data_IF_812692394397
#
_entry.id   IF_812692394397
#
_cell.length_a   1.000
_cell.length_b   1.000
_cell.length_c   1.000
_cell.angle_alpha   90.00
_cell.angle_beta   90.00
_cell.angle_gamma   90.00
#
_symmetry.space_group_name_H-M   'P 1'
#
loop_
_entity.id
_entity.type
_entity.pdbx_description
1 polymer ?
#
# COMPACT_ATOMS: atom_id res chain seq x y z
N UNK A 1 19.65 3.77 -10.35
CA UNK A 1 19.98 2.57 -10.81
C UNK A 1 18.80 2.03 -10.58
N UNK A 2 18.28 1.05 -11.84
CA UNK A 2 17.52 -0.10 -11.65
C UNK A 2 17.51 -1.34 -10.89
N UNK A 3 16.77 -1.64 -9.72
CA UNK A 3 16.81 -3.46 -9.49
C UNK A 3 17.07 -4.23 -10.32
N UNK A 4 18.02 -5.35 -10.25
CA UNK A 4 18.02 -6.40 -11.16
C UNK A 4 17.06 -7.55 -11.02
N UNK A 5 16.95 -8.73 -11.35
CA UNK A 5 16.19 -9.94 -11.02
C UNK A 5 16.49 -10.51 -9.87
N UNK A 6 17.62 -10.46 -9.92
CA UNK A 6 18.46 -10.69 -8.14
C UNK A 6 18.32 -9.93 -6.89
N UNK A 7 18.30 -9.21 -7.32
CA UNK A 7 17.92 -8.43 -6.15
C UNK A 7 16.63 -8.14 -5.47
N UNK A 8 15.64 -8.49 -6.62
CA UNK A 8 13.99 -8.93 -6.43
C UNK A 8 14.07 -10.51 -5.97
N UNK A 9 14.82 -11.60 -5.68
CA UNK A 9 14.59 -12.85 -5.48
C UNK A 9 14.63 -12.43 -4.12
N UNK A 10 15.52 -11.57 -3.32
CA UNK A 10 15.59 -11.94 -1.92
C UNK A 10 14.49 -10.53 -1.16
N UNK A 11 13.22 -10.33 -2.00
CA UNK A 11 12.47 -9.36 -1.52
C UNK A 11 10.98 -9.98 -0.94
N UNK A 12 10.68 -9.97 0.23
CA UNK A 12 9.31 -10.39 0.36
C UNK A 12 8.22 -8.40 -0.33
N UNK A 13 7.25 -9.16 -1.29
CA UNK A 13 6.38 -8.19 -1.74
C UNK A 13 5.32 -8.04 -0.79
N UNK A 14 4.51 -6.92 -0.39
CA UNK A 14 3.08 -6.30 -0.15
C UNK A 14 2.60 -5.84 -1.36
N UNK A 15 1.46 -6.44 -1.20
CA UNK A 15 0.83 -6.11 -2.70
C UNK A 15 -0.50 -5.43 -2.31
N UNK A 16 -0.74 -4.16 -2.55
CA UNK A 16 -1.75 -3.26 -2.24
C UNK A 16 -2.60 -2.75 -3.14
N UNK A 17 -3.55 -2.10 -3.33
CA UNK A 17 -4.54 -1.73 -3.90
C UNK A 17 -4.69 0.04 -3.51
N UNK A 18 -4.50 1.08 -4.25
CA UNK A 18 -3.57 2.63 -3.54
C UNK A 18 -5.15 3.15 -3.04
N UNK A 19 -6.30 2.58 -3.88
CA UNK A 19 -7.24 3.67 -3.35
C UNK A 19 -8.28 2.66 -2.13
N UNK A 20 -7.99 1.78 -1.77
CA UNK A 20 -8.04 0.65 -0.56
C UNK A 20 -7.36 0.61 0.44
N UNK A 21 -6.20 1.49 0.15
CA UNK A 21 -5.15 0.75 1.64
C UNK A 21 -5.13 1.69 2.50
N UNK A 22 -4.87 3.34 2.29
CA UNK A 22 -4.89 4.35 3.27
C UNK A 22 -5.13 5.24 2.83
N UNK A 23 -6.20 6.01 3.14
CA UNK A 23 -6.10 7.93 2.86
C UNK A 23 -5.24 8.29 3.84
N UNK A 24 -5.07 9.89 3.02
CA UNK A 24 -4.40 11.20 3.35
C UNK A 24 -4.87 11.26 4.95
N UNK A 25 -5.88 11.49 4.79
CA UNK A 25 -7.02 11.68 6.04
C UNK A 25 -7.28 10.36 6.75
N UNK A 26 -7.14 10.16 8.41
CA UNK A 26 -8.17 9.17 8.67
C UNK A 26 -9.16 9.65 9.33
N UNK A 27 -9.74 9.59 8.56
CA UNK A 27 -11.61 9.71 8.49
C UNK A 27 -12.55 8.84 9.23
N UNK A 28 -11.78 7.45 9.31
CA UNK A 28 -12.91 6.57 9.33
C UNK A 28 -13.75 5.92 8.50
N UNK A 29 -13.86 6.74 7.13
CA UNK A 29 -15.21 6.66 6.57
C UNK A 29 -15.12 5.12 5.77
N UNK A 30 -16.64 4.69 5.45
CA UNK A 30 -16.40 3.35 5.31
C UNK A 30 -16.61 3.63 3.69
N UNK A 31 -16.04 2.43 3.10
CA UNK A 31 -15.82 2.29 1.82
C UNK A 31 -16.51 1.01 1.29
N UNK A 32 -17.57 0.68 0.90
CA UNK A 32 -18.18 0.09 0.21
C UNK A 32 -17.84 -0.43 -1.16
N UNK A 33 -17.43 -2.24 -1.36
CA UNK A 33 -16.77 -2.77 -2.07
C UNK A 33 -17.38 -2.78 -3.09
N UNK A 34 -18.78 -3.10 -3.12
CA UNK A 34 -19.92 -3.43 -4.17
C UNK A 34 -20.30 -1.78 -5.75
N UNK A 35 -20.33 -0.65 -4.15
CA UNK A 35 -21.12 0.37 -4.72
C UNK A 35 -19.49 0.62 -6.00
N UNK A 36 -18.35 -0.12 -6.23
CA UNK A 36 -17.09 0.13 -7.14
C UNK A 36 -16.92 1.64 -7.45
N UNK A 37 -17.16 2.29 -6.29
CA UNK A 37 -17.20 4.29 -6.30
C UNK A 37 -14.99 4.20 -5.76
N UNK A 38 -14.12 5.31 -6.30
CA UNK A 38 -13.03 5.64 -5.57
C UNK A 38 -13.44 5.88 -4.07
N UNK A 39 -12.92 4.85 -3.27
CA UNK A 39 -12.73 4.95 -1.21
C UNK A 39 -11.40 6.15 -0.70
N UNK A 40 -10.89 6.90 -2.15
CA UNK A 40 -10.02 7.96 -1.75
C UNK A 40 -8.51 7.41 -0.96
N UNK A 41 -8.06 6.28 -1.15
CA UNK A 41 -6.88 5.68 -0.59
C UNK A 41 -6.06 6.68 -2.01
N UNK A 42 -4.59 7.03 -1.45
CA UNK A 42 -3.55 8.20 -1.69
C UNK A 42 -2.82 7.47 -1.52
N UNK A 43 -1.27 7.91 -2.40
CA UNK A 43 0.03 7.24 -2.33
C UNK A 43 0.59 8.11 -1.00
N UNK A 44 0.27 9.65 -0.75
CA UNK A 44 0.22 9.95 0.55
C UNK A 44 -0.47 9.20 1.59
N UNK A 45 -1.35 8.72 1.77
CA UNK A 45 -1.88 7.44 2.80
C UNK A 45 -0.80 5.98 3.03
N UNK A 46 -0.75 6.10 1.76
CA UNK A 46 0.76 5.01 1.27
C UNK A 46 1.77 5.02 2.03
N UNK A 47 2.71 5.69 2.15
CA UNK A 47 3.92 6.60 2.57
C UNK A 47 3.72 6.99 4.28
N UNK A 48 2.66 7.21 4.32
CA UNK A 48 2.16 7.60 6.15
C UNK A 48 2.05 6.29 6.89
N UNK A 49 1.74 5.15 6.15
CA UNK A 49 1.77 3.74 6.57
C UNK A 49 2.63 2.46 6.20
N UNK A 50 4.32 3.05 6.12
CA UNK A 50 4.75 2.08 5.71
C UNK A 50 5.68 1.64 6.62
N UNK A 51 5.64 2.48 7.64
CA UNK A 51 5.98 1.39 9.23
C UNK A 51 5.25 0.35 9.28
N UNK A 52 3.46 0.05 8.86
CA UNK A 52 2.94 -0.85 9.18
C UNK A 52 3.76 -1.82 8.61
N UNK A 53 4.31 -1.84 7.15
CA UNK A 53 4.18 -2.45 5.91
C UNK A 53 5.30 -3.35 6.33
N UNK A 54 6.63 -2.72 6.77
CA UNK A 54 7.87 -2.71 7.36
C UNK A 54 7.90 -3.53 8.76
N UNK A 55 7.00 -3.42 9.45
CA UNK A 55 6.64 -4.25 11.00
C UNK A 55 6.37 -5.64 10.74
N UNK A 56 5.59 -5.63 9.47
CA UNK A 56 5.33 -7.08 9.04
C UNK A 56 6.86 -8.02 8.42
N UNK A 57 7.91 -7.15 8.12
CA UNK A 57 8.94 -7.83 7.64
C UNK A 57 8.84 -7.42 6.04
N UNK A 58 7.85 -7.03 5.25
CA UNK A 58 8.14 -6.55 3.66
C UNK A 58 8.78 -5.52 3.77
N UNK A 59 9.72 -5.76 2.34
CA UNK A 59 10.66 -4.39 2.23
C UNK A 59 10.61 -4.20 0.78
N UNK A 60 9.35 -4.61 -0.01
CA UNK A 60 8.88 -4.01 -1.05
C UNK A 60 7.51 -3.95 -1.07
N UNK A 61 7.03 -3.03 -2.32
CA UNK A 61 5.26 -2.87 -2.58
C UNK A 61 5.00 -2.92 -3.96
N UNK A 62 3.71 -3.62 -3.78
CA UNK A 62 3.55 -3.95 -5.25
C UNK A 62 2.00 -3.16 -5.47
#
# INVERSE_FOLDING_TARGET
>A
MAAQLADWQQRSIYQLVTDRFAKTTNDGGACDSGARQYCGGTWQGVINQLDYIQGMGFDAVY
#
